data_IF_833396297510
#
_entry.id   IF_833396297510
#
_cell.length_a   1.000
_cell.length_b   1.000
_cell.length_c   1.000
_cell.angle_alpha   90.00
_cell.angle_beta   90.00
_cell.angle_gamma   90.00
#
_symmetry.space_group_name_H-M   'P 1'
#
loop_
_entity.id
_entity.type
_entity.pdbx_description
1 polymer ?
#
# COMPACT_ATOMS: atom_id res chain seq x y z
N UNK A 1 -17.47 12.96 -21.68
CA UNK A 1 -16.90 12.16 -22.59
C UNK A 1 -16.10 12.73 -23.89
N UNK A 2 -15.43 12.37 -23.52
CA UNK A 2 -14.32 12.40 -24.72
C UNK A 2 -13.92 11.56 -25.55
N UNK A 3 -13.66 11.68 -26.78
CA UNK A 3 -13.65 10.80 -28.06
C UNK A 3 -11.91 10.59 -28.60
N UNK A 4 -11.16 11.67 -28.70
CA UNK A 4 -10.14 11.85 -29.06
C UNK A 4 -9.56 13.04 -28.79
N UNK A 5 -8.06 13.32 -28.59
CA UNK A 5 -7.37 14.17 -28.36
C UNK A 5 -6.15 14.37 -27.19
N UNK A 6 -5.18 15.42 -27.47
CA UNK A 6 -3.98 15.07 -26.20
C UNK A 6 -4.58 16.63 -25.64
N UNK A 7 -5.49 16.42 -24.12
CA UNK A 7 -6.38 16.98 -23.31
C UNK A 7 -5.86 17.30 -21.78
N UNK A 8 -6.22 18.51 -21.53
CA UNK A 8 -6.29 19.39 -20.19
C UNK A 8 -7.09 18.88 -19.40
N UNK A 9 -7.62 18.33 -18.08
CA UNK A 9 -8.56 18.15 -17.53
C UNK A 9 -7.72 18.88 -16.36
N UNK A 10 -8.53 20.25 -15.99
CA UNK A 10 -8.49 21.07 -15.00
C UNK A 10 -10.09 21.11 -14.39
N UNK A 11 -10.08 20.65 -12.93
CA UNK A 11 -10.83 20.17 -11.79
C UNK A 11 -10.82 20.95 -10.93
N UNK A 12 -11.64 21.62 -10.59
CA UNK A 12 -12.16 22.43 -9.60
C UNK A 12 -12.35 21.20 -8.40
N UNK A 13 -12.13 21.71 -6.93
CA UNK A 13 -12.40 20.89 -5.91
C UNK A 13 -13.99 20.37 -5.91
N UNK A 14 -14.03 19.08 -5.74
CA UNK A 14 -14.93 18.11 -5.51
C UNK A 14 -15.84 18.31 -6.87
N UNK A 15 -15.32 18.49 -8.00
CA UNK A 15 -15.50 18.49 -9.45
C UNK A 15 -15.34 17.60 -10.25
N UNK A 16 -14.30 17.47 -11.23
CA UNK A 16 -14.07 16.57 -12.64
C UNK A 16 -14.62 14.93 -11.23
N UNK A 17 -15.34 14.64 -12.46
CA UNK A 17 -15.52 13.16 -12.09
C UNK A 17 -16.43 12.77 -10.50
N UNK A 18 -16.71 13.66 -9.92
CA UNK A 18 -16.63 13.50 -8.56
C UNK A 18 -18.67 13.14 -8.00
N UNK A 19 -18.98 12.14 -7.67
CA UNK A 19 -20.01 11.58 -7.30
C UNK A 19 -20.61 12.19 -5.77
N UNK A 20 -21.12 13.01 -5.90
CA UNK A 20 -21.73 13.64 -4.33
C UNK A 20 -22.58 13.67 -4.44
N UNK A 21 -23.32 12.48 -3.39
CA UNK A 21 -24.89 12.26 -3.16
C UNK A 21 -25.84 12.02 -4.56
N UNK A 22 -24.89 11.35 -5.67
CA UNK A 22 -25.07 11.56 -7.13
C UNK A 22 -24.62 10.73 -8.15
N UNK A 23 -24.16 10.67 -9.38
CA UNK A 23 -23.10 10.21 -10.07
C UNK A 23 -22.33 11.28 -10.98
N UNK A 24 -21.10 11.23 -10.42
CA UNK A 24 -19.87 11.88 -11.50
C UNK A 24 -19.29 10.96 -12.26
N UNK A 25 -19.06 11.60 -13.70
CA UNK A 25 -18.11 10.69 -15.22
C UNK A 25 -17.53 11.74 -15.78
N UNK A 26 -16.30 10.90 -16.16
CA UNK A 26 -15.38 11.12 -17.33
C UNK A 26 -15.33 9.98 -17.82
N UNK A 27 -15.10 9.89 -18.98
CA UNK A 27 -15.15 8.85 -19.71
C UNK A 27 -13.87 9.77 -21.14
N UNK A 28 -12.68 9.31 -20.93
CA UNK A 28 -11.78 9.47 -21.87
C UNK A 28 -11.63 8.21 -22.77
N UNK A 29 -11.65 8.31 -24.34
CA UNK A 29 -11.20 7.12 -25.21
C UNK A 29 -9.73 7.01 -25.57
N UNK A 30 -9.19 8.29 -26.00
CA UNK A 30 -7.79 8.19 -27.01
C UNK A 30 -7.27 10.03 -26.45
N UNK A 31 -5.91 9.87 -25.96
CA UNK A 31 -5.37 10.85 -26.13
C UNK A 31 -3.93 10.36 -25.37
N UNK A 32 -3.01 11.11 -25.28
CA UNK A 32 -1.91 11.73 -24.24
C UNK A 32 -2.36 12.67 -23.43
N UNK A 33 -3.09 12.30 -21.90
CA UNK A 33 -3.95 13.56 -21.78
C UNK A 33 -3.15 13.29 -20.22
N UNK A 34 -3.58 14.73 -19.72
CA UNK A 34 -2.99 15.25 -18.22
C UNK A 34 -4.45 15.31 -17.44
N UNK A 35 -4.45 14.83 -16.37
CA UNK A 35 -5.46 14.69 -15.35
C UNK A 35 -5.02 15.49 -14.19
N UNK A 36 -5.42 17.14 -14.27
CA UNK A 36 -5.25 17.88 -12.78
C UNK A 36 -6.09 17.92 -11.88
N UNK A 37 -6.29 17.14 -10.95
CA UNK A 37 -6.96 16.86 -9.76
C UNK A 37 -7.17 17.28 -8.26
N UNK A 38 -8.05 18.45 -8.22
CA UNK A 38 -8.06 18.90 -6.66
C UNK A 38 -8.64 18.09 -5.90
N UNK A 39 -8.26 18.55 -4.86
CA UNK A 39 -8.83 17.74 -3.57
C UNK A 39 -10.87 17.50 -4.09
N UNK A 40 -10.80 15.75 -3.69
CA UNK A 40 -11.81 15.20 -3.87
C UNK A 40 -12.60 15.13 -5.57
N UNK A 41 -11.51 14.82 -6.49
CA UNK A 41 -12.01 14.74 -7.92
C UNK A 41 -11.19 13.59 -8.39
N UNK A 42 -11.17 13.10 -9.92
CA UNK A 42 -10.79 11.80 -10.56
C UNK A 42 -11.27 10.89 -10.12
N UNK A 43 -12.88 10.89 -10.44
CA UNK A 43 -13.70 9.19 -10.14
C UNK A 43 -13.77 9.84 -8.46
N UNK A 44 -13.53 10.11 -7.84
CA UNK A 44 -13.85 10.36 -6.22
C UNK A 44 -15.41 10.25 -5.74
N UNK A 45 -15.90 9.48 -4.81
CA UNK A 45 -17.12 9.22 -4.66
C UNK A 45 -17.27 9.54 -3.05
N UNK A 46 -17.92 10.80 -2.78
CA UNK A 46 -18.44 11.22 -1.50
C UNK A 46 -20.82 10.84 -1.48
N UNK A 47 -20.43 9.60 -0.94
CA UNK A 47 -22.38 9.51 -0.86
C UNK A 47 -22.73 9.11 -1.69
N UNK A 48 -21.74 8.97 -2.98
CA UNK A 48 -22.26 9.11 -4.46
C UNK A 48 -21.33 8.14 -5.38
N UNK A 49 -21.03 7.97 -6.30
CA UNK A 49 -20.48 7.53 -7.75
C UNK A 49 -19.85 7.72 -8.21
N UNK A 50 -18.27 8.01 -8.19
CA UNK A 50 -17.39 8.89 -8.69
C UNK A 50 -16.53 7.90 -9.80
N UNK A 51 -16.59 8.50 -11.01
CA UNK A 51 -16.33 7.49 -12.76
C UNK A 51 -15.51 8.28 -12.94
N UNK A 52 -14.13 7.80 -13.22
CA UNK A 52 -12.71 8.42 -14.47
C UNK A 52 -12.62 7.07 -14.79
N UNK A 53 -13.11 6.89 -16.04
CA UNK A 53 -12.60 5.69 -17.00
C UNK A 53 -11.74 6.40 -18.49
N UNK A 54 -10.18 6.21 -18.40
CA UNK A 54 -9.46 6.31 -19.93
C UNK A 54 -9.47 5.13 -20.45
N UNK A 55 -9.26 4.98 -21.61
CA UNK A 55 -9.55 3.46 -22.23
C UNK A 55 -8.28 3.80 -23.11
N UNK A 56 -7.09 4.73 -23.45
CA UNK A 56 -5.77 4.71 -24.26
C UNK A 56 -5.29 5.93 -24.15
N UNK A 57 -4.16 5.90 -23.84
CA UNK A 57 -2.67 6.91 -23.73
C UNK A 57 -1.84 6.80 -23.33
N UNK A 58 -1.05 7.74 -23.24
CA UNK A 58 -0.03 7.59 -21.90
C UNK A 58 0.10 9.37 -20.94
N UNK A 59 -0.71 8.53 -19.75
CA UNK A 59 -1.29 9.63 -19.50
C UNK A 59 -0.93 10.19 -17.86
N UNK A 60 -1.07 11.42 -17.60
CA UNK A 60 -0.57 11.78 -16.53
C UNK A 60 -1.72 12.40 -15.09
N UNK A 61 -1.87 11.94 -14.17
CA UNK A 61 -2.84 11.87 -13.17
C UNK A 61 -2.25 12.40 -11.94
N UNK A 62 -2.50 13.79 -12.12
CA UNK A 62 -1.69 14.94 -10.82
C UNK A 62 -3.05 14.98 -9.78
N UNK A 63 -2.87 14.41 -8.82
CA UNK A 63 -3.83 14.33 -7.89
C UNK A 63 -3.19 15.48 -6.44
N UNK A 64 -4.39 15.60 -5.56
CA UNK A 64 -3.69 16.10 -4.32
C UNK A 64 -3.88 15.33 -3.05
N UNK A 65 -5.25 15.29 -2.66
CA UNK A 65 -5.88 14.21 -1.67
C UNK A 65 -7.41 14.31 -2.04
N UNK A 66 -7.86 12.53 -1.39
CA UNK A 66 -9.07 12.58 -1.75
C UNK A 66 -9.31 12.32 -3.50
N UNK A 67 -8.41 12.25 -4.32
CA UNK A 67 -8.18 11.58 -5.82
C UNK A 67 -8.19 10.62 -6.43
N UNK A 68 -8.04 9.95 -7.26
CA UNK A 68 -7.92 9.06 -8.13
C UNK A 68 -8.45 7.66 -7.25
N UNK A 69 -9.95 8.05 -7.91
CA UNK A 69 -11.05 6.72 -7.28
C UNK A 69 -11.16 6.81 -5.73
N UNK A 70 -10.69 7.87 -5.10
CA UNK A 70 -11.08 7.68 -3.50
C UNK A 70 -12.38 7.98 -3.21
N UNK A 71 -12.48 7.47 -2.04
CA UNK A 71 -14.16 7.20 -1.95
C UNK A 71 -14.57 7.50 -0.03
N UNK A 72 -15.71 8.10 0.21
CA UNK A 72 -15.95 8.15 1.77
C UNK A 72 -17.23 8.01 1.46
N UNK A 73 -18.08 7.18 1.69
CA UNK A 73 -19.82 6.90 1.98
C UNK A 73 -20.28 6.39 0.43
N UNK A 74 -19.53 6.54 -0.61
CA UNK A 74 -19.95 6.12 -1.61
C UNK A 74 -18.73 4.87 -2.31
N UNK A 75 -18.47 5.22 -3.64
CA UNK A 75 -17.94 4.48 -4.76
C UNK A 75 -17.05 5.34 -5.28
N UNK A 76 -16.07 5.57 -5.38
CA UNK A 76 -14.69 6.44 -5.80
C UNK A 76 -14.09 5.09 -7.42
N UNK A 77 -14.13 5.27 -8.39
CA UNK A 77 -13.36 4.39 -9.42
C UNK A 77 -12.68 5.10 -10.32
N UNK A 78 -11.11 4.85 -10.51
CA UNK A 78 -10.17 5.23 -11.61
C UNK A 78 -9.82 3.60 -11.80
N UNK A 79 -10.37 4.05 -13.61
CA UNK A 79 -10.35 2.81 -14.17
C UNK A 79 -9.31 3.27 -15.63
N UNK A 80 -8.10 3.06 -15.86
CA UNK A 80 -7.32 2.85 -17.20
C UNK A 80 -7.34 1.76 -17.60
N UNK A 81 -7.02 1.64 -19.20
CA UNK A 81 -7.35 0.33 -19.90
C UNK A 81 -5.88 0.22 -20.44
N UNK A 82 -5.12 1.35 -21.09
CA UNK A 82 -3.87 0.94 -21.41
C UNK A 82 -3.18 2.03 -21.44
N UNK A 83 -2.06 2.20 -21.50
CA UNK A 83 -1.20 3.42 -21.94
C UNK A 83 0.26 2.79 -20.78
N UNK A 84 1.43 4.47 -21.36
CA UNK A 84 2.23 4.40 -19.78
C UNK A 84 2.11 4.99 -18.88
N UNK A 85 1.30 5.03 -17.77
CA UNK A 85 1.01 6.25 -17.46
C UNK A 85 1.76 6.48 -15.99
N UNK A 86 0.99 7.93 -15.52
CA UNK A 86 1.55 8.30 -14.27
C UNK A 86 0.39 8.79 -13.08
N UNK A 87 0.62 8.12 -12.06
CA UNK A 87 0.30 8.48 -11.25
C UNK A 87 0.65 9.08 -10.39
N UNK A 88 -0.12 10.01 -9.53
CA UNK A 88 0.93 10.82 -8.43
C UNK A 88 -0.20 11.82 -7.49
N UNK A 89 0.22 11.31 -6.32
CA UNK A 89 -0.88 12.00 -5.18
C UNK A 89 -0.11 12.43 -3.91
N UNK A 90 -0.89 13.21 -3.20
CA UNK A 90 -0.30 13.88 -1.82
C UNK A 90 -0.56 12.65 -0.58
N UNK A 91 -2.08 12.23 -0.68
CA UNK A 91 -3.04 10.91 0.11
C UNK A 91 -4.15 10.77 0.12
N UNK A 92 -4.56 9.40 0.67
CA UNK A 92 -5.86 9.27 0.85
C UNK A 92 -6.79 9.12 -0.69
N UNK A 93 -6.13 8.52 -1.38
CA UNK A 93 -5.85 8.62 -3.14
C UNK A 93 -5.26 7.44 -3.45
N UNK A 94 -5.12 6.77 -4.94
CA UNK A 94 -4.90 6.05 -5.58
C UNK A 94 -5.59 5.03 -4.94
N UNK A 95 -7.09 4.56 -5.32
CA UNK A 95 -7.74 3.93 -4.87
C UNK A 95 -8.20 3.58 -3.21
N UNK A 96 -8.01 4.83 -2.41
CA UNK A 96 -8.27 5.09 -1.23
C UNK A 96 -10.11 5.02 -1.10
N UNK A 97 -9.84 3.83 0.36
CA UNK A 97 -11.13 3.73 1.17
C UNK A 97 -11.28 4.18 2.54
N UNK A 98 -12.12 5.14 2.52
CA UNK A 98 -12.68 5.73 3.98
C UNK A 98 -13.97 5.77 4.22
N UNK A 99 -14.84 5.89 5.70
CA UNK A 99 -15.55 5.06 6.03
C UNK A 99 -16.76 5.41 5.00
N UNK A 100 -17.44 4.15 4.87
CA UNK A 100 -18.69 3.68 4.07
C UNK A 100 -18.37 3.77 2.95
N UNK A 101 -16.86 3.95 3.01
CA UNK A 101 -16.79 4.05 0.48
C UNK A 101 -15.86 3.14 0.62
N UNK A 102 -16.16 2.70 -0.77
CA UNK A 102 -14.94 1.70 -1.79
C UNK A 102 -14.16 2.56 -2.56
N UNK A 103 -12.90 3.19 -2.62
CA UNK A 103 -12.06 3.03 -3.70
C UNK A 103 -11.24 2.23 -4.33
N UNK A 104 -11.23 2.31 -5.43
CA UNK A 104 -10.62 1.64 -6.70
C UNK A 104 -9.64 2.49 -7.93
N UNK A 105 -8.68 1.90 -7.71
CA UNK A 105 -8.15 2.00 -8.90
C UNK A 105 -7.97 0.90 -9.54
N UNK A 106 -7.93 0.53 -10.69
CA UNK A 106 -7.83 -0.85 -11.77
C UNK A 106 -7.01 -0.06 -13.34
N UNK A 107 -6.05 -0.39 -13.31
CA UNK A 107 -4.89 -0.06 -14.66
C UNK A 107 -5.31 -1.76 -15.07
N UNK A 108 -5.43 -1.54 -16.70
CA UNK A 108 -5.02 -3.16 -17.13
C UNK A 108 -3.75 -3.67 -17.74
N UNK A 109 -3.31 -2.38 -18.41
CA UNK A 109 -2.09 -2.61 -19.32
C UNK A 109 -1.38 -1.39 -19.45
N UNK A 110 0.26 -1.11 -19.28
CA UNK A 110 1.22 -0.51 -19.23
C UNK A 110 2.12 -0.61 -18.49
N UNK A 111 3.25 0.33 -18.92
CA UNK A 111 4.63 0.47 -17.86
C UNK A 111 3.94 1.65 -16.89
N UNK A 112 4.00 1.43 -15.95
CA UNK A 112 3.02 2.34 -14.91
C UNK A 112 3.28 2.92 -13.97
N UNK A 113 3.33 4.43 -13.26
CA UNK A 113 3.86 4.76 -12.17
C UNK A 113 2.97 5.25 -11.35
N UNK A 114 3.21 4.71 -10.25
CA UNK A 114 2.46 5.47 -8.88
C UNK A 114 3.24 5.32 -7.44
N UNK A 115 2.68 6.85 -7.33
CA UNK A 115 3.66 7.91 -6.36
C UNK A 115 2.33 8.59 -5.32
N UNK A 116 2.65 8.40 -4.25
CA UNK A 116 1.92 9.10 -2.83
C UNK A 116 2.80 9.73 -1.76
N UNK A 117 2.70 10.12 -1.68
CA UNK A 117 3.12 11.23 -0.21
C UNK A 117 3.56 12.36 -0.69
N UNK A 118 4.82 12.84 -0.09
CA UNK A 118 5.93 13.76 0.32
C UNK A 118 5.51 15.20 0.53
N UNK A 119 4.12 15.30 0.69
CA UNK A 119 3.51 16.70 0.95
C UNK A 119 3.34 17.04 2.45
N UNK A 120 2.48 15.69 3.40
CA UNK A 120 2.19 15.79 4.32
C UNK A 120 2.65 15.31 5.29
N UNK A 121 3.90 16.14 6.39
CA UNK A 121 4.83 15.34 7.23
C UNK A 121 3.75 14.44 7.88
N UNK A 122 4.75 13.38 8.57
CA UNK A 122 3.86 12.38 9.64
C UNK A 122 3.60 12.79 10.80
N UNK A 123 2.49 12.61 11.57
CA UNK A 123 3.01 12.68 13.01
C UNK A 123 4.21 11.72 13.92
N UNK A 124 4.78 11.14 13.36
CA UNK A 124 5.75 10.06 14.12
C UNK A 124 6.81 11.33 13.89
N UNK A 125 7.18 12.17 13.10
CA UNK A 125 8.46 12.56 13.03
C UNK A 125 8.80 13.72 14.26
N UNK A 126 7.59 14.07 15.23
CA UNK A 126 7.57 14.42 16.58
C UNK A 126 8.38 13.34 17.74
N UNK A 127 8.20 12.06 17.32
CA UNK A 127 8.93 11.43 17.92
C UNK A 127 10.31 10.61 17.39
N UNK A 128 10.28 10.41 16.13
CA UNK A 128 11.37 9.95 15.27
C UNK A 128 12.65 10.61 14.56
N UNK A 129 12.01 12.10 14.53
CA UNK A 129 12.85 12.68 13.50
C UNK A 129 12.54 14.58 13.88
N UNK A 130 12.66 14.74 15.40
CA UNK A 130 12.15 15.73 16.18
C UNK A 130 13.24 16.83 15.68
N UNK A 131 13.83 17.10 15.18
CA UNK A 131 14.46 18.48 14.12
C UNK A 131 14.56 18.00 12.99
N UNK A 132 14.38 16.67 12.14
CA UNK A 132 14.19 16.35 10.51
C UNK A 132 13.73 17.53 10.01
N UNK A 133 13.54 17.74 8.68
CA UNK A 133 13.30 18.35 7.60
C UNK A 133 12.57 17.37 6.37
N UNK A 134 11.71 18.18 5.82
CA UNK A 134 11.90 17.70 4.63
C UNK A 134 13.22 17.14 3.90
N UNK A 135 13.35 16.25 3.24
CA UNK A 135 14.10 15.68 2.54
C UNK A 135 15.47 14.92 3.66
N UNK A 136 15.15 15.02 4.67
CA UNK A 136 16.25 14.73 5.71
C UNK A 136 15.85 12.73 5.60
N UNK A 137 16.86 11.67 5.39
CA UNK A 137 16.72 10.34 5.65
C UNK A 137 15.51 9.73 6.24
N UNK A 138 15.20 10.58 7.49
CA UNK A 138 14.39 9.61 8.53
C UNK A 138 13.03 10.39 8.82
N UNK A 139 12.82 11.59 7.65
CA UNK A 139 11.60 12.37 8.00
C UNK A 139 10.39 11.79 6.91
N UNK A 140 9.29 11.25 7.40
CA UNK A 140 8.11 11.14 6.66
C UNK A 140 7.27 11.44 6.87
N UNK A 141 6.64 11.17 5.57
CA UNK A 141 5.34 11.79 5.04
C UNK A 141 4.39 10.43 5.25
N UNK A 142 2.81 11.04 5.40
CA UNK A 142 2.11 9.83 5.42
C UNK A 142 0.86 10.13 3.83
N UNK A 143 0.90 9.08 3.27
CA UNK A 143 0.33 8.61 1.81
C UNK A 143 -1.25 8.08 2.29
N UNK A 144 -1.86 6.85 2.67
CA UNK A 144 -3.33 6.53 2.73
C UNK A 144 -3.62 6.42 1.53
N UNK A 145 -2.84 5.69 0.50
CA UNK A 145 -3.17 5.67 -0.77
C UNK A 145 -2.44 4.18 -1.48
N UNK A 146 -2.90 3.80 -2.49
CA UNK A 146 -2.22 2.83 -3.38
C UNK A 146 -3.32 1.60 -2.73
N UNK A 147 -4.61 1.72 -2.97
CA UNK A 147 -5.88 1.16 -2.28
C UNK A 147 -5.40 0.72 -0.61
N UNK A 148 -5.00 1.44 -0.27
CA UNK A 148 -5.39 1.61 1.76
C UNK A 148 -6.50 1.77 1.55
N UNK A 149 -7.08 0.94 2.72
CA UNK A 149 -8.41 1.34 3.78
C UNK A 149 -8.24 1.84 4.98
N UNK A 150 -8.89 2.77 4.92
CA UNK A 150 -8.83 3.82 6.32
C UNK A 150 -10.22 3.85 7.10
N UNK A 151 -10.65 3.98 8.43
CA UNK A 151 -11.76 4.15 9.32
C UNK A 151 -11.13 5.86 9.93
N UNK A 152 -12.26 6.57 10.51
CA UNK A 152 -11.84 7.63 11.23
C UNK A 152 -11.55 7.94 12.18
N UNK A 153 -10.43 7.81 12.81
CA UNK A 153 -10.12 7.46 14.44
C UNK A 153 -9.69 8.62 15.23
N UNK A 154 -10.32 8.88 15.83
CA UNK A 154 -10.71 10.27 16.39
C UNK A 154 -10.12 10.81 18.13
N UNK A 155 -8.69 10.80 17.76
CA UNK A 155 -7.26 10.44 18.97
C UNK A 155 -8.06 11.71 19.47
N UNK A 156 -8.50 11.86 21.10
CA UNK A 156 -9.01 12.42 21.67
C UNK A 156 -9.31 12.32 23.68
N UNK A 157 -8.67 12.98 24.18
CA UNK A 157 -9.40 12.97 25.70
C UNK A 157 -10.19 12.85 26.10
N UNK A 158 -10.94 13.45 25.37
CA UNK A 158 -12.59 13.58 25.44
C UNK A 158 -13.46 12.48 25.11
N UNK A 159 -13.91 11.88 26.07
CA UNK A 159 -14.84 10.51 25.71
C UNK A 159 -16.26 10.07 24.99
N UNK A 160 -16.56 11.20 25.01
CA UNK A 160 -17.95 11.54 24.22
C UNK A 160 -17.72 11.95 22.99
N UNK A 161 -16.12 12.29 22.84
CA UNK A 161 -15.64 12.57 21.30
C UNK A 161 -15.75 11.27 20.78
N UNK A 162 -14.89 9.93 21.34
CA UNK A 162 -14.23 9.00 21.01
C UNK A 162 -15.94 7.88 20.12
N UNK A 163 -16.68 8.11 20.50
CA UNK A 163 -18.11 7.83 20.09
C UNK A 163 -18.55 8.21 18.16
N UNK A 164 -17.87 9.36 17.85
CA UNK A 164 -17.88 9.40 16.58
C UNK A 164 -16.39 9.19 15.63
N UNK A 165 -15.97 8.18 16.35
CA UNK A 165 -14.79 7.76 15.29
C UNK A 165 -15.80 6.36 14.66
N UNK A 166 -15.30 6.38 13.10
CA UNK A 166 -16.20 5.50 12.16
C UNK A 166 -15.36 4.26 11.80
N UNK A 167 -15.56 3.44 11.68
CA UNK A 167 -15.13 2.42 10.87
C UNK A 167 -14.55 2.20 9.56
N UNK A 168 -13.20 1.70 9.38
CA UNK A 168 -13.50 1.92 7.64
C UNK A 168 -13.45 1.60 6.80
N UNK A 169 -13.47 1.70 5.69
CA UNK A 169 -14.01 1.47 4.08
C UNK A 169 -12.90 0.60 3.69
N UNK A 170 -13.02 0.39 2.17
CA UNK A 170 -12.19 -0.51 1.06
C UNK A 170 -11.69 -0.22 0.21
N UNK A 171 -10.23 -0.06 0.49
CA UNK A 171 -9.29 0.43 -0.45
C UNK A 171 -8.82 -0.65 -1.80
N UNK A 172 -8.86 -0.29 -2.60
CA UNK A 172 -8.56 -1.13 -3.86
C UNK A 172 -7.33 -0.39 -4.60
N UNK A 173 -6.16 -1.39 -5.35
CA UNK A 173 -5.34 -1.13 -6.61
C UNK A 173 -5.18 -2.56 -6.84
N UNK A 174 -5.47 -2.12 -8.43
CA UNK A 174 -5.94 -3.55 -8.79
C UNK A 174 -4.74 -3.40 -10.56
N UNK A 175 -3.53 -3.90 -10.35
CA UNK A 175 -2.97 -3.71 -11.73
C UNK A 175 -3.06 -5.31 -12.30
N UNK A 176 -3.09 -5.28 -13.95
CA UNK A 176 -3.12 -6.48 -14.71
C UNK A 176 -2.21 -6.48 -15.01
N UNK A 177 -1.28 -5.79 -16.10
CA UNK A 177 -0.33 -5.85 -16.73
C UNK A 177 0.60 -5.08 -16.41
N UNK A 178 1.81 -5.06 -16.28
CA UNK A 178 2.86 -4.18 -17.06
C UNK A 178 4.47 -4.17 -16.22
N UNK A 179 4.94 -3.34 -16.14
CA UNK A 179 6.49 -3.32 -15.44
C UNK A 179 6.90 -2.07 -15.03
N UNK A 180 5.91 -2.05 -13.48
CA UNK A 180 5.73 -1.04 -12.89
C UNK A 180 6.43 -0.72 -11.80
N UNK A 181 6.25 0.68 -11.20
CA UNK A 181 6.84 1.95 -10.40
C UNK A 181 5.90 2.35 -9.17
N UNK A 182 5.80 1.27 -8.25
CA UNK A 182 5.25 1.86 -6.55
C UNK A 182 6.10 2.47 -6.16
N UNK A 183 6.00 3.97 -5.66
CA UNK A 183 6.71 4.83 -4.52
C UNK A 183 5.66 5.48 -3.87
N UNK A 184 5.69 4.96 -2.38
CA UNK A 184 4.88 5.60 -1.57
C UNK A 184 5.69 5.91 -0.22
N UNK A 185 4.89 6.92 0.68
CA UNK A 185 5.04 7.37 2.20
C UNK A 185 4.18 6.39 2.97
N UNK A 186 3.96 6.52 4.02
CA UNK A 186 3.05 5.80 5.34
C UNK A 186 1.72 5.62 4.36
N UNK A 187 1.34 4.15 4.61
CA UNK A 187 0.52 3.75 5.03
C UNK A 187 -0.26 4.10 3.97
N UNK A 188 0.00 2.69 2.61
CA UNK A 188 -0.36 2.74 1.88
C UNK A 188 -0.58 1.22 0.92
N UNK A 189 0.62 0.42 0.55
CA UNK A 189 0.09 -0.33 -0.71
C UNK A 189 -0.60 -1.72 0.02
N UNK A 190 -2.03 -1.52 0.09
CA UNK A 190 -3.01 -2.43 0.20
C UNK A 190 -2.79 -2.65 2.10
N UNK A 191 -2.75 -0.94 2.34
CA UNK A 191 -2.95 -0.93 4.29
C UNK A 191 -4.17 -1.33 4.69
N UNK A 192 -4.39 -1.51 5.76
CA UNK A 192 -5.38 -1.48 6.68
C UNK A 192 -5.40 -0.93 7.84
N UNK A 193 -6.21 0.28 7.95
CA UNK A 193 -6.36 0.99 9.08
C UNK A 193 -7.69 1.77 9.61
N UNK A 194 -7.67 1.16 11.31
CA UNK A 194 -8.90 1.46 12.16
C UNK A 194 -10.48 0.72 11.27
N UNK A 195 -10.47 -0.61 11.35
CA UNK A 195 -11.33 -1.54 10.50
C UNK A 195 -11.13 -1.11 9.18
N UNK A 196 -10.55 -0.80 8.48
CA UNK A 196 -10.12 -0.64 7.00
C UNK A 196 -9.87 -1.57 6.51
N UNK A 197 -10.41 -2.15 5.08
CA UNK A 197 -9.38 -3.28 4.22
C UNK A 197 -9.19 -2.41 3.54
N UNK A 198 -7.31 -2.61 3.38
CA UNK A 198 -6.76 -2.31 2.17
C UNK A 198 -6.70 -3.43 1.25
N UNK A 199 -6.41 -3.36 -0.04
CA UNK A 199 -5.74 -4.04 -0.75
C UNK A 199 -4.96 -3.68 -2.17
N UNK A 200 -3.77 -4.34 -2.45
CA UNK A 200 -3.41 -4.13 -3.68
C UNK A 200 -3.08 -5.89 -4.30
N UNK A 201 -3.32 -5.58 -5.40
CA UNK A 201 -3.32 -6.81 -6.24
C UNK A 201 -2.04 -6.04 -7.65
N UNK A 202 -1.34 -7.17 -8.17
CA UNK A 202 -0.10 -6.95 -8.74
C UNK A 202 -0.46 -8.45 -9.58
N UNK A 203 -0.52 -8.29 -11.19
CA UNK A 203 -0.74 -9.67 -11.62
C UNK A 203 0.30 -10.07 -12.83
N UNK A 204 1.01 -9.60 -12.71
CA UNK A 204 1.94 -10.04 -13.82
C UNK A 204 2.96 -8.51 -14.42
N UNK A 205 4.43 -8.98 -14.44
CA UNK A 205 4.82 -8.02 -14.55
C UNK A 205 6.85 -8.10 -13.71
N UNK A 206 7.92 -7.36 -14.27
CA UNK A 206 9.30 -7.16 -13.29
C UNK A 206 9.03 -5.83 -12.52
N UNK A 207 8.51 -5.89 -11.14
CA UNK A 207 7.55 -4.90 -10.49
C UNK A 207 8.90 -4.11 -9.25
N UNK A 208 8.81 -2.87 -9.16
CA UNK A 208 9.82 -1.96 -7.73
C UNK A 208 8.25 -1.59 -6.90
N UNK A 209 8.21 -2.28 -5.76
CA UNK A 209 7.78 -1.84 -4.96
C UNK A 209 8.25 -1.05 -3.78
N UNK A 210 8.48 0.57 -3.57
CA UNK A 210 8.96 0.75 -2.40
C UNK A 210 8.23 1.46 -1.41
N UNK A 211 8.03 1.38 -0.35
CA UNK A 211 7.23 2.18 0.76
C UNK A 211 7.94 2.91 1.87
N UNK A 212 7.09 3.49 2.56
CA UNK A 212 7.73 4.03 4.20
C UNK A 212 6.90 2.85 4.85
N UNK A 213 6.65 3.55 6.08
CA UNK A 213 6.33 3.08 6.98
C UNK A 213 4.62 2.64 7.21
N UNK A 214 4.10 1.29 7.30
CA UNK A 214 3.16 0.81 7.18
C UNK A 214 2.81 0.82 5.43
N UNK A 215 3.51 0.05 4.42
CA UNK A 215 3.79 0.37 3.50
C UNK A 215 3.60 -0.83 2.20
N UNK A 216 3.91 -2.09 2.80
CA UNK A 216 3.45 -2.62 1.82
C UNK A 216 2.63 -3.88 2.94
N UNK A 217 1.59 -4.32 2.42
CA UNK A 217 0.78 -5.15 2.97
C UNK A 217 0.35 -4.98 4.16
N UNK A 218 0.37 -4.19 5.34
CA UNK A 218 0.15 -4.08 6.62
C UNK A 218 -1.06 -3.42 6.89
N UNK A 219 -1.31 -3.93 7.90
CA UNK A 219 -2.68 -3.15 9.18
C UNK A 219 -2.40 -2.74 10.23
N UNK A 220 -3.19 -2.12 10.79
CA UNK A 220 -3.05 -1.37 12.38
C UNK A 220 -4.48 -1.06 12.40
N UNK A 221 -5.08 -1.58 14.09
CA UNK A 221 -5.67 -0.84 14.82
C UNK A 221 -7.36 -1.55 14.15
N UNK A 222 -7.15 -2.79 14.22
CA UNK A 222 -8.70 -3.91 13.70
C UNK A 222 -8.11 -4.02 12.18
N UNK A 223 -7.85 -2.98 11.12
CA UNK A 223 -7.28 -3.28 10.06
C UNK A 223 -7.23 -4.40 9.28
N UNK A 224 -7.68 -4.84 7.96
CA UNK A 224 -7.00 -6.00 7.03
C UNK A 224 -6.27 -5.47 5.93
N UNK A 225 -5.00 -5.96 6.00
CA UNK A 225 -4.51 -5.44 4.84
C UNK A 225 -4.11 -6.79 3.87
N UNK A 226 -4.06 -6.54 2.27
CA UNK A 226 -3.86 -7.76 1.58
C UNK A 226 -2.76 -7.13 0.40
N UNK A 227 -1.58 -7.81 -0.23
CA UNK A 227 -0.58 -7.29 -0.61
C UNK A 227 -0.77 -8.59 -1.52
N UNK A 228 -0.94 -9.07 -2.59
CA UNK A 228 -0.74 -10.06 -3.57
C UNK A 228 0.21 -9.49 -5.13
N UNK A 229 1.47 -9.79 -5.38
CA UNK A 229 2.09 -9.60 -6.49
C UNK A 229 2.06 -11.27 -7.20
N UNK A 230 1.82 -11.75 -8.46
CA UNK A 230 1.31 -12.72 -8.80
C UNK A 230 2.44 -13.29 -9.52
N UNK A 231 3.57 -12.75 -10.06
CA UNK A 231 4.64 -13.06 -11.29
C UNK A 231 5.00 -12.26 -11.73
N UNK A 232 6.38 -12.63 -11.35
CA UNK A 232 7.13 -11.21 -11.72
C UNK A 232 9.27 -11.60 -11.40
N UNK A 233 10.22 -11.27 -11.63
CA UNK A 233 11.28 -10.85 -10.86
C UNK A 233 11.17 -9.64 -10.58
N UNK A 234 10.76 -9.70 -9.06
CA UNK A 234 10.48 -7.99 -8.47
C UNK A 234 11.36 -7.73 -7.74
N UNK A 235 11.09 -6.36 -7.14
CA UNK A 235 12.09 -5.72 -6.15
C UNK A 235 10.91 -4.69 -5.32
N UNK A 236 11.45 -5.55 -4.01
CA UNK A 236 10.97 -4.94 -3.34
C UNK A 236 11.50 -3.57 -1.64
N UNK A 237 11.27 -2.90 -1.66
CA UNK A 237 12.44 -2.27 -0.67
C UNK A 237 11.34 -1.62 0.84
N UNK A 238 12.42 -0.73 1.60
CA UNK A 238 11.40 -0.15 2.59
C UNK A 238 11.98 1.12 2.82
N UNK A 239 11.85 1.85 2.89
CA UNK A 239 12.64 3.63 3.16
C UNK A 239 12.66 3.40 4.72
N UNK A 240 11.46 2.87 5.42
CA UNK A 240 11.10 2.68 7.18
C UNK A 240 10.79 3.58 7.79
N UNK A 241 10.72 3.80 8.83
CA UNK A 241 12.04 3.05 9.86
C UNK A 241 11.17 1.64 10.22
N UNK A 242 9.57 1.07 9.86
CA UNK A 242 9.12 0.17 11.17
C UNK A 242 7.91 0.19 10.17
N UNK A 243 7.56 -1.39 10.16
CA UNK A 243 5.91 -2.27 9.84
C UNK A 243 5.75 -2.45 8.48
N UNK A 244 6.48 -2.94 7.67
CA UNK A 244 6.69 -3.40 5.87
C UNK A 244 6.54 -4.54 6.10
N UNK A 245 5.79 -4.90 4.68
CA UNK A 245 5.77 -6.90 4.78
C UNK A 245 5.19 -7.91 5.63
N UNK A 246 3.53 -7.47 4.88
CA UNK A 246 2.93 -8.51 5.35
C UNK A 246 2.87 -7.90 7.37
N UNK A 247 2.88 -7.26 7.41
CA UNK A 247 3.06 -6.84 8.77
C UNK A 247 1.72 -6.70 9.74
N UNK A 248 0.71 -7.04 10.50
CA UNK A 248 0.02 -6.50 11.40
C UNK A 248 0.07 -6.17 12.89
N UNK A 249 -0.48 -5.42 13.36
CA UNK A 249 -0.27 -4.46 14.84
C UNK A 249 -1.97 -4.50 15.27
N UNK A 250 -1.89 -4.22 16.56
CA UNK A 250 -3.18 -4.60 17.50
C UNK A 250 -4.45 -4.68 16.91
N UNK A 251 -4.16 -6.04 17.24
CA UNK A 251 -5.47 -6.66 16.61
C UNK A 251 -5.92 -7.00 15.16
N UNK A 252 -4.96 -6.57 14.30
CA UNK A 252 -5.31 -6.19 13.11
C UNK A 252 -5.09 -7.55 12.38
N UNK A 253 -4.75 -8.19 10.65
CA UNK A 253 -4.75 -9.29 9.74
C UNK A 253 -4.19 -8.40 9.00
N UNK A 254 -2.84 -8.99 8.34
CA UNK A 254 -2.11 -8.98 7.36
C UNK A 254 -2.01 -10.01 6.20
N UNK A 255 -1.76 -10.21 4.70
CA UNK A 255 -1.13 -11.24 4.31
C UNK A 255 -0.60 -10.65 3.12
N UNK A 256 0.69 -10.99 3.07
CA UNK A 256 1.48 -10.13 2.17
C UNK A 256 2.02 -12.00 1.28
N UNK A 257 1.11 -11.85 -0.04
CA UNK A 257 1.65 -12.50 -0.89
C UNK A 257 2.73 -12.45 -2.13
N UNK A 258 4.12 -12.65 -2.09
CA UNK A 258 4.65 -12.97 -3.22
C UNK A 258 4.39 -14.01 -4.27
N UNK A 259 4.10 -14.06 -5.51
CA UNK A 259 3.59 -15.48 -5.97
C UNK A 259 4.48 -15.78 -6.98
N UNK A 260 4.59 -16.83 -7.41
CA UNK A 260 5.18 -17.14 -8.62
C UNK A 260 6.31 -18.24 -8.16
N UNK A 261 8.10 -18.14 -8.98
CA UNK A 261 9.28 -18.61 -8.76
C UNK A 261 9.95 -17.42 -9.46
N UNK A 262 10.35 -16.24 -9.61
CA UNK A 262 10.83 -14.91 -9.56
C UNK A 262 12.53 -15.49 -9.22
N UNK A 263 12.91 -14.28 -9.33
CA UNK A 263 14.38 -13.86 -8.54
C UNK A 263 14.58 -12.63 -8.06
N UNK A 264 13.82 -12.54 -6.77
CA UNK A 264 13.09 -11.71 -5.83
C UNK A 264 14.31 -11.33 -5.05
N UNK A 265 14.10 -9.63 -4.80
CA UNK A 265 15.10 -9.28 -3.80
C UNK A 265 14.12 -8.00 -2.56
N UNK A 266 14.28 -8.42 -1.93
CA UNK A 266 13.77 -7.95 -0.59
C UNK A 266 14.94 -6.71 0.14
N UNK A 267 14.46 -5.79 0.26
CA UNK A 267 15.42 -4.53 0.68
C UNK A 267 14.78 -4.03 1.68
N UNK A 268 14.25 -4.75 3.24
CA UNK A 268 14.10 -4.14 4.24
C UNK A 268 15.00 -3.90 5.41
N UNK A 269 16.16 -3.55 5.05
CA UNK A 269 17.19 -2.96 6.28
C UNK A 269 16.38 -2.30 6.82
N UNK A 270 15.45 -1.26 6.71
CA UNK A 270 15.20 -0.35 7.08
C UNK A 270 13.73 -0.38 7.90
N UNK A 271 13.45 -1.73 7.77
CA UNK A 271 12.27 -2.05 8.67
C UNK A 271 12.15 -2.85 9.96
N UNK A 272 11.17 -3.38 10.28
CA UNK A 272 10.64 -4.52 11.72
C UNK A 272 10.77 -5.83 11.16
N UNK A 273 11.15 -6.22 10.08
CA UNK A 273 11.16 -7.61 9.87
C UNK A 273 10.20 -8.32 9.19
N UNK A 274 10.26 -9.02 8.22
CA UNK A 274 8.62 -9.23 7.22
C UNK A 274 8.05 -10.25 8.03
N UNK A 275 6.66 -10.43 7.71
CA UNK A 275 5.83 -11.29 8.25
C UNK A 275 5.24 -11.35 9.73
N UNK A 276 5.34 -10.03 10.47
CA UNK A 276 5.42 -10.06 11.59
C UNK A 276 3.96 -9.25 12.31
N UNK A 277 3.86 -10.11 13.76
CA UNK A 277 2.19 -9.77 13.74
C UNK A 277 2.97 -9.44 15.53
N UNK A 278 2.77 -8.20 15.74
CA UNK A 278 2.39 -7.13 17.41
C UNK A 278 1.38 -7.07 18.05
N UNK A 279 1.58 -7.40 19.14
CA UNK A 279 0.38 -6.76 19.91
C UNK A 279 -0.89 -7.01 19.37
N UNK A 280 -1.10 -8.31 19.10
CA UNK A 280 -2.32 -9.81 19.31
C UNK A 280 -2.75 -9.67 17.62
N UNK A 281 -1.88 -8.77 16.52
CA UNK A 281 -1.85 -9.35 15.32
C UNK A 281 -1.70 -10.19 14.53
N UNK A 282 -2.27 -10.32 13.63
CA UNK A 282 -1.59 -11.62 12.67
C UNK A 282 -1.24 -11.26 11.05
N UNK A 283 -0.09 -11.10 10.82
CA UNK A 283 0.79 -11.26 10.08
C UNK A 283 1.67 -12.14 9.71
N UNK A 284 1.75 -12.29 8.03
CA UNK A 284 1.63 -13.24 7.72
C UNK A 284 2.50 -12.90 5.99
N UNK A 285 3.68 -13.14 5.83
CA UNK A 285 4.77 -13.45 4.27
C UNK A 285 4.66 -14.24 3.95
N UNK A 286 4.41 -14.67 2.87
CA UNK A 286 4.43 -16.00 2.18
C UNK A 286 4.97 -15.56 0.65
N UNK A 287 6.62 -16.16 0.31
CA UNK A 287 6.85 -15.93 -0.97
C UNK A 287 6.78 -17.68 -1.53
N UNK A 288 6.39 -17.52 -2.43
CA UNK A 288 6.19 -18.97 -3.57
C UNK A 288 7.39 -19.62 -4.12
N UNK A 289 8.27 -18.92 -4.06
CA UNK A 289 9.87 -19.30 -4.32
C UNK A 289 10.31 -18.45 -5.12
N UNK A 290 11.76 -19.30 -5.82
CA UNK A 290 12.63 -18.13 -6.39
C UNK A 290 14.04 -18.50 -6.20
N UNK A 291 14.94 -17.76 -6.54
CA UNK A 291 16.54 -17.45 -5.94
C UNK A 291 16.52 -16.77 -5.04
N UNK A 292 16.14 -15.94 -4.09
CA UNK A 292 16.17 -14.75 -4.17
C UNK A 292 16.71 -14.39 -3.19
N UNK A 293 16.70 -12.99 -2.85
CA UNK A 293 17.78 -12.15 -2.00
C UNK A 293 16.94 -11.38 -0.84
N UNK A 294 16.81 -12.14 0.68
CA UNK A 294 16.11 -11.13 1.92
C UNK A 294 17.21 -10.62 2.48
N UNK A 295 17.03 -9.30 2.93
CA UNK A 295 17.78 -8.25 3.50
C UNK A 295 17.46 -7.89 4.59
N UNK A 296 16.98 -8.55 5.57
CA UNK A 296 15.78 -8.14 7.04
C UNK A 296 16.43 -7.54 8.03
N UNK A 297 16.12 -6.03 8.83
CA UNK A 297 16.59 -6.19 10.23
C UNK A 297 16.31 -7.36 11.15
N UNK A 298 15.45 -7.50 11.50
CA UNK A 298 15.07 -8.09 12.78
C UNK A 298 14.19 -9.29 12.71
N UNK A 299 13.95 -9.74 11.46
CA UNK A 299 13.71 -11.16 11.32
C UNK A 299 12.96 -11.48 10.49
N UNK A 300 12.21 -12.83 10.62
CA UNK A 300 11.34 -13.01 9.66
C UNK A 300 9.98 -13.95 9.96
N UNK A 301 9.31 -13.68 10.28
CA UNK A 301 7.95 -14.09 10.75
C UNK A 301 7.61 -13.97 12.66
N UNK A 302 8.31 -13.28 12.85
CA UNK A 302 8.38 -13.07 14.38
C UNK A 302 7.28 -12.04 14.78
N UNK A 303 7.10 -12.13 16.23
CA UNK A 303 5.90 -12.13 17.30
C UNK A 303 5.95 -11.47 18.45
N UNK A 304 4.91 -10.43 19.00
CA UNK A 304 4.88 -10.27 20.49
C UNK A 304 3.28 -10.26 20.57
N UNK A 305 3.27 -10.18 21.91
CA UNK A 305 1.88 -10.21 22.45
C UNK A 305 0.95 -10.63 22.67
N UNK A 306 1.02 -11.85 22.19
CA UNK A 306 0.35 -13.17 21.60
C UNK A 306 -0.31 -12.68 19.90
N UNK A 307 0.82 -12.61 19.51
CA UNK A 307 0.65 -11.75 17.95
C UNK A 307 0.47 -13.43 17.13
N UNK A 308 -0.26 -13.83 15.79
CA UNK A 308 0.27 -14.57 15.12
C UNK A 308 0.98 -13.68 13.98
N UNK A 309 2.49 -14.55 13.73
CA UNK A 309 3.51 -14.33 12.94
C UNK A 309 3.74 -15.58 11.80
N UNK A 310 4.11 -15.50 10.76
CA UNK A 310 5.06 -16.50 9.40
C UNK A 310 5.46 -15.70 8.67
N UNK A 311 6.77 -16.12 8.49
CA UNK A 311 6.99 -15.77 7.18
C UNK A 311 7.27 -17.31 6.42
N UNK A 312 6.77 -17.57 5.15
CA UNK A 312 7.22 -18.67 4.60
C UNK A 312 7.92 -18.76 3.13
N UNK A 313 8.93 -19.28 2.84
CA UNK A 313 9.18 -19.25 1.62
C UNK A 313 9.45 -20.88 1.08
N UNK A 314 8.62 -20.54 -0.15
CA UNK A 314 8.08 -22.61 -0.03
C UNK A 314 9.08 -23.19 -1.11
N UNK A 315 9.83 -22.57 -2.05
CA UNK A 315 10.88 -23.19 -2.96
C UNK A 315 11.55 -22.19 -3.12
N UNK A 316 12.64 -22.66 -3.15
CA UNK A 316 14.40 -22.16 -4.01
C UNK A 316 14.99 -22.39 -3.16
N UNK A 317 16.48 -21.52 -3.64
CA UNK A 317 17.80 -21.60 -2.94
C UNK A 317 18.09 -20.32 -2.77
N UNK A 318 18.24 -19.93 -1.25
CA UNK A 318 17.84 -18.27 -1.39
C UNK A 318 19.19 -17.98 -0.62
N UNK A 319 19.50 -16.56 -0.20
CA UNK A 319 19.84 -15.91 0.25
C UNK A 319 19.95 -14.55 1.13
N UNK A 320 19.88 -14.86 2.44
CA UNK A 320 19.74 -14.38 3.64
C UNK A 320 20.82 -13.54 4.48
N UNK A 321 21.08 -11.75 3.89
CA UNK A 321 21.88 -11.02 4.64
C UNK A 321 21.54 -10.22 5.67
N UNK A 322 22.16 -11.10 6.94
CA UNK A 322 21.05 -10.10 8.47
C UNK A 322 21.90 -8.87 8.41
N UNK A 323 21.89 -7.50 8.53
CA UNK A 323 23.15 -7.14 8.96
C UNK A 323 24.02 -7.14 10.15
N UNK A 324 25.43 -6.15 9.87
CA UNK A 324 26.48 -6.78 10.50
C UNK A 324 26.23 -6.79 12.12
N UNK A 325 25.34 -5.61 12.65
CA UNK A 325 24.73 -5.26 14.21
C UNK A 325 23.44 -5.92 14.03
N UNK A 326 23.09 -7.31 13.52
CA UNK A 326 22.01 -8.40 13.73
C UNK A 326 22.42 -8.83 14.96
N UNK A 327 21.12 -8.90 15.66
CA UNK A 327 20.80 -9.52 17.18
C UNK A 327 20.61 -10.97 17.13
N UNK A 328 20.39 -11.04 15.86
CA UNK A 328 19.62 -12.69 16.04
C UNK A 328 20.16 -13.91 16.30
N UNK A 329 19.05 -14.00 17.32
CA UNK A 329 20.36 -15.36 17.93
C UNK A 329 20.38 -16.93 16.90
N UNK A 330 21.47 -17.32 16.74
CA UNK A 330 21.72 -18.26 16.00
C UNK A 330 21.06 -19.37 15.25
N UNK A 331 20.10 -19.95 16.91
CA UNK A 331 18.84 -20.81 16.59
C UNK A 331 17.91 -20.33 16.00
N UNK A 332 17.61 -19.12 15.65
CA UNK A 332 16.59 -18.59 14.84
C UNK A 332 17.23 -17.68 13.14
N UNK A 333 18.42 -17.81 13.07
CA UNK A 333 19.01 -17.25 11.79
C UNK A 333 18.20 -18.22 10.62
N UNK A 334 18.02 -17.44 9.92
CA UNK A 334 16.85 -17.97 8.52
C UNK A 334 18.16 -18.62 7.69
N UNK A 335 17.51 -19.11 6.74
CA UNK A 335 18.50 -19.82 5.85
C UNK A 335 17.75 -21.16 5.17
N UNK A 336 18.55 -21.67 3.85
CA UNK A 336 17.86 -22.77 3.44
C UNK A 336 17.51 -23.81 3.55
N UNK A 337 16.20 -24.59 3.87
CA UNK A 337 15.54 -25.58 4.27
C UNK A 337 15.58 -25.83 6.06
N UNK A 338 15.41 -24.59 6.28
CA UNK A 338 15.10 -24.51 7.77
C UNK A 338 13.75 -24.21 8.44
N UNK A 339 13.43 -24.51 9.82
CA UNK A 339 12.44 -25.07 9.91
C UNK A 339 12.62 -24.23 11.69
N UNK A 340 11.92 -22.81 11.73
CA UNK A 340 11.82 -22.78 13.27
C UNK A 340 10.35 -21.83 13.74
N UNK A 341 10.73 -21.84 15.23
CA UNK A 341 9.19 -20.84 15.91
C UNK A 341 9.84 -20.26 16.79
N UNK A 342 9.73 -19.03 16.76
CA UNK A 342 10.25 -17.91 18.06
C UNK A 342 9.69 -18.36 19.01
N UNK A 343 10.13 -18.03 20.20
CA UNK A 343 10.19 -17.70 21.55
C UNK A 343 8.54 -17.27 22.12
N UNK A 344 8.28 -16.23 21.56
CA UNK A 344 7.32 -14.84 21.91
C UNK A 344 6.26 -15.86 20.88
N UNK A 345 6.56 -16.53 19.92
CA UNK A 345 5.14 -17.26 18.82
C UNK A 345 5.61 -16.48 17.42
N UNK A 346 5.17 -16.88 16.31
CA UNK A 346 5.57 -16.89 14.65
C UNK A 346 6.73 -18.29 14.17
N UNK A 347 6.98 -18.37 13.16
CA UNK A 347 7.34 -19.21 12.66
C UNK A 347 7.80 -18.58 11.09
N UNK A 348 9.22 -19.25 11.21
CA UNK A 348 9.91 -19.15 9.80
C UNK A 348 9.88 -20.30 9.14
N UNK A 349 9.67 -20.60 7.90
CA UNK A 349 9.65 -21.56 6.64
C UNK A 349 10.63 -21.64 5.97
N UNK A 350 11.73 -21.96 5.15
CA UNK A 350 12.17 -22.11 4.31
C UNK A 350 11.86 -23.55 3.95
N UNK A 351 11.81 -24.04 2.10
CA UNK A 351 11.71 -25.19 1.73
C UNK A 351 12.42 -25.78 0.55
#
# INVERSE_FOLDING_TARGET
>A
IDLNGDDTYDGAPLGLATGRLGVGLLVDYAGDDVYQLDMGSGGAGFGGLGILFDAKGNDVYMGNRLTQGAAIGGLGLLLDAAGNDRYTSHGFAIGFGGPLGVGAVIDITGDDHYQCGDTYPSAFNAQDAPTGKPGDPLYQYDCFGLGAGSGQRILTKRADWQAYSLAGGWGLLLDIKGHDHYESANFSQGQGYFFGIGIKLDLDGDDEHQAARYGQGASAHFGVGLFIDYNGEDRYGSSGPFYNGGVAWDSSVSLMIDAGKGRDTYAFERSTGLGRGDYTGWGLFIDEGGADQYRAKSGFGDSSEKGVAGFFDLEGEDTYTLPPDSSIPADTRPGNGRLFYYPQGGVFVDR
#
